data_IF_885011222378
#
_entry.id   IF_885011222378
#
_cell.length_a   1.000
_cell.length_b   1.000
_cell.length_c   1.000
_cell.angle_alpha   90.00
_cell.angle_beta   90.00
_cell.angle_gamma   90.00
#
_symmetry.space_group_name_H-M   'P 1'
#
loop_
_entity.id
_entity.type
_entity.pdbx_description
1 polymer ?
#
# COMPACT_ATOMS: atom_id res chain seq x y z
N UNK A 1 8.97 -33.37 -3.77
CA UNK A 1 8.80 -31.97 -3.23
C UNK A 1 8.86 -31.32 -4.68
N UNK A 2 7.93 -30.30 -4.98
CA UNK A 2 8.27 -29.89 -6.15
C UNK A 2 8.37 -28.01 -5.93
N UNK A 3 10.02 -27.79 -6.29
CA UNK A 3 10.49 -26.70 -5.73
C UNK A 3 9.72 -25.26 -6.94
N UNK A 4 9.40 -24.39 -6.45
CA UNK A 4 8.65 -23.93 -7.25
C UNK A 4 9.99 -21.99 -7.09
N UNK A 5 10.25 -21.70 -8.02
CA UNK A 5 10.99 -20.68 -7.93
C UNK A 5 10.11 -19.36 -8.33
N UNK A 6 10.63 -18.35 -7.54
CA UNK A 6 9.53 -17.09 -7.10
C UNK A 6 9.51 -15.99 -7.67
N UNK A 7 8.88 -15.86 -8.92
CA UNK A 7 8.74 -14.16 -9.97
C UNK A 7 8.95 -13.44 -9.61
N UNK A 8 8.54 -13.02 -7.83
CA UNK A 8 8.32 -11.86 -7.18
C UNK A 8 9.24 -11.56 -5.93
N UNK A 9 11.10 -11.34 -6.33
CA UNK A 9 12.24 -11.64 -5.52
C UNK A 9 11.89 -10.42 -4.21
N UNK A 10 11.94 -11.21 -2.95
CA UNK A 10 11.49 -9.43 -1.71
C UNK A 10 13.12 -9.32 -0.93
N UNK A 11 13.08 -8.06 -1.37
CA UNK A 11 14.89 -7.54 -0.76
C UNK A 11 14.08 -7.22 0.84
N UNK A 12 12.94 -7.15 1.22
CA UNK A 12 13.05 -6.92 2.75
C UNK A 12 11.43 -7.56 3.26
N UNK A 13 11.62 -8.30 3.74
CA UNK A 13 11.06 -9.30 4.57
C UNK A 13 9.80 -8.30 5.60
N UNK A 14 8.62 -8.32 5.56
CA UNK A 14 7.50 -7.61 6.78
C UNK A 14 7.99 -6.98 7.54
N UNK A 15 8.49 -9.00 8.49
CA UNK A 15 8.92 -8.74 9.78
C UNK A 15 10.38 -8.34 10.31
N UNK A 16 11.13 -8.64 9.34
CA UNK A 16 12.34 -7.62 9.76
C UNK A 16 12.90 -6.12 9.35
N UNK A 17 11.48 -5.50 9.15
CA UNK A 17 11.62 -3.90 8.80
C UNK A 17 10.93 -3.40 10.39
N UNK A 18 11.56 -2.75 11.04
CA UNK A 18 11.56 -1.47 11.62
C UNK A 18 9.65 -0.73 11.79
N UNK A 19 9.24 -0.25 12.59
CA UNK A 19 7.36 0.03 12.61
C UNK A 19 8.14 1.44 12.40
N UNK A 20 8.87 2.23 12.65
CA UNK A 20 9.60 3.65 12.30
C UNK A 20 9.21 3.48 10.37
N UNK A 21 9.89 2.64 10.10
CA UNK A 21 9.58 2.83 8.49
C UNK A 21 8.78 2.77 7.93
N UNK A 22 7.77 1.45 8.41
CA UNK A 22 5.95 1.80 7.99
C UNK A 22 5.68 3.26 8.57
N UNK A 23 5.80 3.49 9.43
CA UNK A 23 5.27 5.09 10.03
C UNK A 23 5.68 6.35 9.29
N UNK A 24 7.03 6.05 8.77
CA UNK A 24 7.45 7.17 7.83
C UNK A 24 6.53 6.99 6.70
N UNK A 25 6.69 6.19 6.08
CA UNK A 25 5.40 5.89 4.57
C UNK A 25 4.17 6.33 5.16
N UNK A 26 3.68 6.37 6.07
CA UNK A 26 2.15 6.68 6.20
C UNK A 26 2.09 8.04 6.23
N UNK A 27 3.26 8.63 7.38
CA UNK A 27 3.16 9.92 7.39
C UNK A 27 3.46 10.94 6.42
N UNK A 28 4.03 9.95 5.37
CA UNK A 28 4.36 10.95 3.95
C UNK A 28 3.14 11.19 3.54
N UNK A 29 2.60 9.76 2.93
CA UNK A 29 1.85 9.95 2.39
C UNK A 29 0.36 10.74 2.68
N UNK A 30 0.15 10.81 3.94
CA UNK A 30 -0.34 11.67 5.07
C UNK A 30 0.20 13.63 4.90
N UNK A 31 0.96 13.67 4.74
CA UNK A 31 0.99 15.06 4.33
C UNK A 31 1.32 15.23 3.01
N UNK A 32 1.51 14.75 2.00
CA UNK A 32 1.19 14.84 0.68
C UNK A 32 -0.24 15.20 0.73
N UNK A 33 -1.44 14.60 1.16
CA UNK A 33 -2.14 14.92 1.06
C UNK A 33 -3.20 15.69 1.47
N UNK A 34 -2.89 16.15 2.73
CA UNK A 34 -3.34 17.17 3.79
C UNK A 34 -2.29 18.54 3.46
N UNK A 35 -1.68 18.35 2.68
CA UNK A 35 -1.02 19.84 2.60
C UNK A 35 -1.15 19.85 1.03
N UNK A 36 -1.96 19.11 0.22
CA UNK A 36 -2.43 19.59 -1.32
C UNK A 36 -3.43 21.00 -1.27
N UNK A 37 -4.28 21.00 -0.73
CA UNK A 37 -5.04 21.90 -0.42
C UNK A 37 -5.66 22.43 0.89
N UNK A 38 -6.30 23.72 1.28
CA UNK A 38 -6.95 24.08 2.57
C UNK A 38 -8.36 23.25 2.64
N UNK A 39 -9.11 23.07 1.46
CA UNK A 39 -10.36 22.20 1.38
C UNK A 39 -10.25 20.39 2.23
N UNK A 40 -8.93 20.52 1.97
CA UNK A 40 -8.95 19.03 2.08
C UNK A 40 -8.93 18.60 3.91
N UNK A 41 -10.20 18.09 4.43
CA UNK A 41 -10.64 18.58 6.21
C UNK A 41 -9.96 17.07 6.45
N UNK A 42 -10.00 16.12 6.15
CA UNK A 42 -9.78 14.68 6.46
C UNK A 42 -9.34 13.65 5.34
N UNK A 43 -8.05 13.08 6.06
CA UNK A 43 -6.97 12.17 5.54
C UNK A 43 -6.82 10.73 5.93
N UNK A 44 -6.86 9.79 5.64
CA UNK A 44 -6.74 8.88 6.25
C UNK A 44 -5.68 7.31 5.13
N UNK A 45 -4.49 7.68 5.91
CA UNK A 45 -3.55 6.84 5.56
C UNK A 45 -3.25 5.50 5.84
N UNK A 46 -2.98 4.47 5.46
CA UNK A 46 -3.22 2.87 5.17
C UNK A 46 -2.00 2.28 4.99
N UNK A 47 -1.25 1.50 5.91
CA UNK A 47 -0.57 0.27 5.17
C UNK A 47 -0.77 -1.15 5.64
N UNK A 48 -0.85 -1.59 4.83
CA UNK A 48 -0.25 -3.04 5.04
C UNK A 48 0.35 -4.02 4.59
N UNK A 49 1.21 -4.97 4.79
CA UNK A 49 2.17 -6.29 4.29
C UNK A 49 1.30 -7.53 4.90
N UNK A 50 1.57 -8.78 4.21
CA UNK A 50 1.19 -9.47 4.42
C UNK A 50 2.29 -10.50 4.06
N UNK A 51 2.51 -11.85 4.66
CA UNK A 51 2.98 -13.07 4.01
C UNK A 51 2.14 -13.85 4.29
N UNK A 52 2.22 -15.12 3.06
CA UNK A 52 0.90 -16.07 3.02
C UNK A 52 1.74 -16.92 2.57
N UNK A 53 1.71 -18.06 3.17
CA UNK A 53 2.43 -19.23 2.79
C UNK A 53 1.34 -20.20 2.21
N UNK A 54 1.57 -20.88 1.41
CA UNK A 54 0.70 -21.67 0.79
C UNK A 54 0.73 -23.15 0.37
N UNK A 55 0.34 -24.23 0.49
CA UNK A 55 0.51 -25.58 0.29
C UNK A 55 -0.59 -26.24 -0.33
N UNK A 56 -0.26 -26.66 -1.48
CA UNK A 56 -1.38 -27.08 -2.54
C UNK A 56 -0.69 -28.67 -2.71
N UNK A 57 -1.81 -29.55 -1.93
CA UNK A 57 -1.71 -30.96 -2.08
C UNK A 57 -3.14 -31.45 -2.86
N UNK A 58 -3.11 -32.64 -3.85
CA UNK A 58 -4.51 -33.23 -4.62
C UNK A 58 -3.78 -34.30 -4.90
N UNK A 59 -5.03 -35.12 -5.38
CA UNK A 59 -4.87 -36.34 -5.80
C UNK A 59 -4.20 -36.83 -7.06
N UNK A 60 -4.13 -35.80 -8.13
CA UNK A 60 -3.29 -36.29 -9.42
C UNK A 60 -1.74 -36.02 -8.78
N UNK A 61 -1.32 -35.91 -7.58
CA UNK A 61 0.43 -35.86 -7.35
C UNK A 61 1.05 -34.89 -6.94
N UNK A 62 0.16 -33.49 -7.39
CA UNK A 62 0.65 -32.44 -7.07
C UNK A 62 0.84 -32.21 -5.52
N UNK A 63 1.86 -31.89 -4.76
CA UNK A 63 2.60 -31.35 -3.61
C UNK A 63 3.85 -30.30 -3.94
N UNK A 64 3.17 -28.94 -3.09
CA UNK A 64 4.12 -28.01 -3.71
C UNK A 64 3.50 -27.26 -2.37
N UNK A 65 4.76 -26.08 -2.69
CA UNK A 65 4.74 -25.25 -1.67
C UNK A 65 4.93 -24.05 -2.30
N UNK A 66 4.63 -22.47 -1.83
CA UNK A 66 4.85 -21.51 -1.90
C UNK A 66 4.76 -20.17 -1.05
N UNK A 67 5.11 -19.00 -0.90
CA UNK A 67 5.56 -18.09 0.04
C UNK A 67 5.42 -16.70 -0.48
N UNK A 68 4.32 -15.85 -0.91
CA UNK A 68 3.77 -14.85 -1.13
C UNK A 68 3.95 -13.75 -0.03
N UNK A 69 4.69 -12.47 -0.42
CA UNK A 69 4.64 -11.27 -0.14
C UNK A 69 3.69 -10.07 -0.83
N UNK A 70 2.91 -9.35 -0.19
CA UNK A 70 2.21 -8.06 -1.10
C UNK A 70 2.76 -7.31 0.13
N UNK A 71 2.60 -5.86 -0.19
CA UNK A 71 2.59 -4.63 0.74
C UNK A 71 1.72 -3.84 -0.27
N UNK A 72 0.89 -2.78 0.83
CA UNK A 72 -0.23 -2.34 -0.13
C UNK A 72 -0.30 -0.50 0.96
N UNK A 73 -0.25 0.26 0.37
CA UNK A 73 -0.58 1.71 0.57
C UNK A 73 -2.20 2.02 0.47
N UNK A 74 -2.47 2.67 1.08
CA UNK A 74 -3.77 3.43 0.76
C UNK A 74 -4.09 4.34 1.76
N UNK A 75 -4.49 5.60 0.63
CA UNK A 75 -4.79 6.71 0.76
C UNK A 75 -6.20 7.06 0.63
N UNK A 76 -7.42 8.20 1.77
CA UNK A 76 -8.28 8.02 1.26
C UNK A 76 -8.12 9.73 1.79
N UNK A 77 -8.80 10.55 1.05
CA UNK A 77 -8.56 12.03 1.39
C UNK A 77 -10.34 12.55 1.39
N UNK A 78 -10.52 13.53 2.29
CA UNK A 78 -12.16 14.03 2.18
C UNK A 78 -11.74 15.74 1.96
N UNK A 79 -12.43 16.32 0.51
CA UNK A 79 -12.28 17.90 0.12
C UNK A 79 -13.81 18.35 1.16
N UNK A 80 -14.18 19.42 1.35
CA UNK A 80 -14.74 20.16 2.31
C UNK A 80 -15.04 21.16 1.94
N UNK A 81 -15.94 21.74 1.08
CA UNK A 81 -16.47 22.93 1.05
C UNK A 81 -17.64 23.60 1.09
N UNK A 82 -18.07 24.57 1.88
CA UNK A 82 -19.42 25.10 1.84
C UNK A 82 -20.63 24.06 2.74
N UNK A 83 -21.44 23.40 1.77
CA UNK A 83 -22.36 22.31 2.06
C UNK A 83 -22.06 21.35 1.59
N UNK A 84 -20.44 20.86 0.56
CA UNK A 84 -19.93 19.86 -0.11
C UNK A 84 -18.99 19.31 0.31
N UNK A 85 -19.24 17.61 0.20
CA UNK A 85 -17.74 16.58 0.60
C UNK A 85 -17.69 16.55 -0.88
N UNK A 86 -16.32 15.85 -0.97
CA UNK A 86 -16.05 14.62 -2.13
C UNK A 86 -14.76 14.23 -1.69
N UNK A 87 -14.78 12.94 -1.61
CA UNK A 87 -13.67 11.60 -1.58
C UNK A 87 -12.78 11.61 -2.62
N UNK A 88 -11.44 10.97 -2.16
CA UNK A 88 -10.47 10.91 -3.33
C UNK A 88 -9.48 9.31 -2.59
N UNK A 89 -9.71 8.49 -3.69
CA UNK A 89 -8.74 7.36 -3.04
C UNK A 89 -7.21 7.15 -3.63
N UNK A 90 -6.22 6.73 -3.59
CA UNK A 90 -5.21 6.12 -4.29
C UNK A 90 -4.27 5.08 -3.44
N UNK A 91 -4.05 4.00 -4.02
CA UNK A 91 -4.31 3.14 -3.50
C UNK A 91 -3.05 1.89 -3.98
N UNK A 92 -1.99 1.99 -3.76
CA UNK A 92 -0.35 1.35 -4.73
C UNK A 92 -0.70 -0.17 -4.07
N UNK A 93 0.04 -0.68 -4.58
CA UNK A 93 0.06 -2.17 -4.32
C UNK A 93 0.88 -3.58 -5.10
N UNK A 94 1.89 -3.90 -4.27
CA UNK A 94 2.48 -4.87 -5.35
C UNK A 94 3.23 -6.11 -4.60
N UNK A 95 3.32 -7.13 -5.10
CA UNK A 95 4.12 -8.29 -4.52
C UNK A 95 5.33 -8.25 -4.39
N UNK A 96 5.77 -7.32 -3.34
CA UNK A 96 6.80 -6.59 -3.33
C UNK A 96 7.02 -6.60 -1.21
N UNK A 97 8.18 -6.47 -0.89
CA UNK A 97 8.36 -6.30 0.28
C UNK A 97 8.20 -4.51 0.32
N UNK A 98 8.77 -3.86 1.58
CA UNK A 98 8.54 -2.58 2.03
C UNK A 98 9.41 -2.08 1.01
N UNK A 99 10.28 -2.46 0.04
CA UNK A 99 10.92 -2.06 -0.93
C UNK A 99 10.08 -1.26 -2.16
N UNK A 100 8.65 -1.53 -2.41
CA UNK A 100 8.11 -0.96 -3.23
C UNK A 100 7.83 0.33 -3.18
N UNK A 101 8.40 0.75 -1.98
CA UNK A 101 8.00 2.64 -2.01
C UNK A 101 9.76 2.81 -2.04
N UNK A 102 10.84 2.13 -2.70
CA UNK A 102 12.08 2.58 -3.81
C UNK A 102 11.56 3.26 -4.75
N UNK A 103 10.12 2.60 -4.97
CA UNK A 103 10.17 2.90 -7.04
C UNK A 103 8.37 3.73 -6.75
N UNK A 104 7.37 3.69 -5.86
CA UNK A 104 6.13 3.91 -5.78
C UNK A 104 6.40 5.40 -4.56
N UNK A 105 6.39 6.58 -4.69
CA UNK A 105 6.25 7.79 -4.20
C UNK A 105 4.80 7.58 -2.99
N UNK A 106 5.09 7.50 -2.01
CA UNK A 106 4.13 7.52 -0.81
C UNK A 106 3.24 8.91 -0.98
N UNK A 107 4.22 10.19 -0.59
CA UNK A 107 3.64 11.56 -0.93
C UNK A 107 2.85 11.47 -2.49
N UNK A 108 3.65 11.20 -3.59
CA UNK A 108 2.90 11.54 -4.76
C UNK A 108 1.63 10.43 -4.77
N UNK A 109 0.91 9.81 -4.21
CA UNK A 109 0.02 8.99 -4.06
C UNK A 109 -0.82 9.76 -2.88
N UNK A 110 -0.34 9.82 -1.97
CA UNK A 110 -1.11 11.55 -0.90
C UNK A 110 -1.84 11.95 -1.90
N UNK A 111 -1.08 13.12 -2.34
CA UNK A 111 -1.34 13.85 -3.26
C UNK A 111 -2.39 13.84 -4.75
N UNK A 112 -2.09 12.69 -5.13
CA UNK A 112 -3.10 12.05 -6.08
C UNK A 112 -4.70 11.67 -5.74
N UNK A 113 -4.77 11.19 -4.26
CA UNK A 113 -5.54 10.76 -3.64
C UNK A 113 -6.61 12.58 -3.42
N UNK A 114 -5.62 13.25 -2.65
CA UNK A 114 -6.14 14.36 -2.65
C UNK A 114 -6.68 15.47 -3.99
N UNK A 115 -5.98 15.22 -5.05
CA UNK A 115 -6.20 15.91 -6.43
C UNK A 115 -7.64 15.23 -6.84
N UNK A 116 -8.05 13.87 -6.82
CA UNK A 116 -8.85 12.87 -6.41
C UNK A 116 -10.86 13.49 -6.47
N UNK A 117 -10.33 14.50 -4.83
CA UNK A 117 -11.11 14.71 -3.66
C UNK A 117 -11.36 16.28 -3.85
N UNK A 118 -10.60 16.50 -4.57
CA UNK A 118 -10.61 18.17 -5.11
C UNK A 118 -11.13 18.72 -6.51
N UNK A 119 -11.80 18.02 -7.01
CA UNK A 119 -12.39 18.62 -8.10
C UNK A 119 -13.71 19.45 -8.50
N UNK A 120 -13.78 19.86 -7.21
CA UNK A 120 -14.82 20.78 -7.08
C UNK A 120 -14.54 22.69 -7.39
#
# INVERSE_FOLDING_TARGET
>A
EKKIETIHPILYYPKDVQYERKISILKNAYSGAKNYNSDISQVISSYSDKEQSILIANTDGLYVEDKRIRTRLGVSAVASKENENQTGFQGPGRHMGIEMFETIDAEAAGIEAARIAHTM
#
